data_IF_772370796543
#
_entry.id   IF_772370796543
#
_cell.length_a   1.000
_cell.length_b   1.000
_cell.length_c   1.000
_cell.angle_alpha   90.00
_cell.angle_beta   90.00
_cell.angle_gamma   90.00
#
_symmetry.space_group_name_H-M   'P 1'
#
loop_
_entity.id
_entity.type
_entity.pdbx_description
1 polymer ?
#
# COMPACT_ATOMS: atom_id res chain seq x y z
N UNK A 1 -8.32 4.09 -23.87
CA UNK A 1 -8.13 5.46 -23.01
C UNK A 1 -7.43 4.76 -21.75
N UNK A 2 -7.35 3.96 -21.09
CA UNK A 2 -6.41 3.60 -19.98
C UNK A 2 -5.11 2.93 -20.48
N UNK A 3 -5.22 2.24 -21.78
CA UNK A 3 -3.70 1.45 -22.23
C UNK A 3 -3.05 3.02 -23.01
N UNK A 4 -3.72 3.86 -23.47
CA UNK A 4 -3.28 5.09 -24.20
C UNK A 4 -2.62 5.78 -23.09
N UNK A 5 -2.91 5.86 -22.12
CA UNK A 5 -2.06 6.81 -20.95
C UNK A 5 -1.16 5.92 -20.33
N UNK A 6 -1.00 5.00 -20.87
CA UNK A 6 0.72 4.23 -19.84
C UNK A 6 0.19 3.42 -18.59
N UNK A 7 -0.87 3.15 -18.51
CA UNK A 7 -1.51 2.87 -17.15
C UNK A 7 -1.97 0.70 -16.97
N UNK A 8 -1.62 0.59 -17.73
CA UNK A 8 -2.15 -1.05 -18.15
C UNK A 8 -1.07 -1.85 -19.16
N UNK A 9 -0.07 -2.56 -19.10
CA UNK A 9 1.17 -3.47 -19.51
C UNK A 9 0.80 -4.77 -20.10
N UNK A 10 0.77 -5.46 -21.36
CA UNK A 10 0.65 -6.80 -20.92
C UNK A 10 -0.56 -7.29 -21.54
N UNK A 11 -0.95 -8.59 -21.96
CA UNK A 11 -2.05 -9.33 -22.55
C UNK A 11 -3.77 -9.21 -22.07
N UNK A 12 -3.37 -9.15 -20.55
CA UNK A 12 -4.01 -9.26 -19.29
C UNK A 12 -4.14 -7.89 -18.71
N UNK A 13 -3.82 -6.70 -19.10
CA UNK A 13 -4.41 -5.73 -18.59
C UNK A 13 -4.19 -5.48 -17.17
N UNK A 14 -2.58 -5.61 -16.71
CA UNK A 14 -2.49 -5.82 -15.45
C UNK A 14 -2.24 -4.48 -15.21
N UNK A 15 -2.89 -3.99 -14.05
CA UNK A 15 -2.58 -2.48 -13.61
C UNK A 15 -1.08 -1.97 -13.34
N UNK A 16 -0.64 -1.14 -14.16
CA UNK A 16 0.57 -0.72 -13.77
C UNK A 16 1.06 0.65 -12.72
N UNK A 17 2.13 0.71 -12.04
CA UNK A 17 2.47 1.32 -10.85
C UNK A 17 1.67 2.69 -11.06
N UNK A 18 1.63 3.57 -12.27
CA UNK A 18 1.16 4.77 -12.05
C UNK A 18 -0.05 4.48 -11.52
N UNK A 19 -0.95 3.26 -11.73
CA UNK A 19 -2.42 3.41 -11.85
C UNK A 19 -2.49 3.44 -10.25
N UNK A 20 -1.64 2.95 -9.88
CA UNK A 20 -1.66 2.73 -7.99
C UNK A 20 -0.93 3.97 -7.56
N UNK A 21 -0.20 4.75 -8.09
CA UNK A 21 0.38 5.24 -7.74
C UNK A 21 -0.54 6.86 -7.65
N UNK A 22 -1.26 6.56 -8.87
CA UNK A 22 -2.52 7.86 -8.89
C UNK A 22 -3.92 7.54 -8.08
N UNK A 23 -3.83 6.32 -7.75
CA UNK A 23 -5.05 6.09 -6.71
C UNK A 23 -4.71 6.32 -5.09
N UNK A 24 -3.23 6.01 -4.76
CA UNK A 24 -2.64 5.68 -3.43
C UNK A 24 -2.56 8.20 -3.41
N UNK A 25 -1.90 8.76 -4.51
CA UNK A 25 -2.14 10.02 -4.16
C UNK A 25 -3.48 10.41 -4.00
N UNK A 26 -4.79 10.07 -4.74
CA UNK A 26 -5.90 10.57 -4.68
C UNK A 26 -6.31 10.52 -3.40
N UNK A 27 -6.47 9.25 -2.98
CA UNK A 27 -6.59 8.50 -1.45
C UNK A 27 -6.24 9.28 -0.45
N UNK A 28 -4.88 9.45 -0.36
CA UNK A 28 -4.17 10.23 0.49
C UNK A 28 -3.80 11.07 0.61
N UNK A 29 -4.02 12.24 -0.63
CA UNK A 29 -4.52 13.59 -0.48
C UNK A 29 -6.18 13.93 0.21
N UNK A 30 -6.67 13.30 -0.12
CA UNK A 30 -8.29 13.44 0.66
C UNK A 30 -8.01 12.95 2.00
N UNK A 31 -7.47 12.46 2.68
CA UNK A 31 -7.54 11.76 4.40
C UNK A 31 -6.29 12.17 4.53
N UNK A 32 -5.07 12.77 3.97
CA UNK A 32 -4.20 14.09 4.40
C UNK A 32 -5.17 15.92 4.30
N UNK A 33 -6.40 15.91 4.12
CA UNK A 33 -6.83 17.07 3.97
C UNK A 33 -7.91 17.07 4.92
N UNK A 34 -8.13 15.83 5.17
CA UNK A 34 -9.68 15.95 6.77
C UNK A 34 -8.65 16.00 8.00
N UNK A 35 -6.94 15.41 8.02
CA UNK A 35 -6.69 15.66 8.89
C UNK A 35 -5.97 16.86 9.23
N UNK A 36 -5.24 17.38 8.14
CA UNK A 36 -4.71 18.93 8.38
C UNK A 36 -5.12 20.03 6.90
N UNK A 37 -5.78 19.71 6.97
CA UNK A 37 -6.45 20.56 5.47
C UNK A 37 -5.75 21.02 4.33
N UNK A 38 -5.14 21.74 3.41
CA UNK A 38 -4.71 21.93 2.53
C UNK A 38 -2.77 21.21 2.49
N UNK A 39 -2.38 21.35 4.12
CA UNK A 39 -1.22 20.75 3.99
C UNK A 39 -1.03 19.70 3.67
N UNK A 40 -2.24 19.27 4.79
CA UNK A 40 -2.23 17.51 5.01
C UNK A 40 -2.60 16.69 3.62
N UNK A 41 -3.13 17.86 2.77
CA UNK A 41 -3.84 17.52 1.27
C UNK A 41 -2.62 16.82 0.64
N UNK A 42 -1.68 17.81 0.49
CA UNK A 42 -0.34 17.56 0.03
C UNK A 42 0.30 16.63 0.30
N UNK A 43 1.07 16.83 2.06
CA UNK A 43 1.71 15.68 1.88
C UNK A 43 1.17 14.48 2.10
N UNK A 44 -0.04 14.00 1.99
CA UNK A 44 -1.01 12.83 1.95
C UNK A 44 -1.12 12.42 0.77
N UNK A 45 -0.80 13.40 -0.47
CA UNK A 45 -1.05 12.98 -1.57
C UNK A 45 0.21 12.61 -2.22
N UNK A 46 1.36 13.23 -1.60
CA UNK A 46 2.67 12.80 -2.33
C UNK A 46 2.88 11.22 -1.54
N UNK A 47 2.53 11.23 0.10
CA UNK A 47 3.13 10.06 0.32
C UNK A 47 2.03 8.75 0.06
N UNK A 48 0.78 9.15 -0.26
CA UNK A 48 -0.36 8.32 -0.66
C UNK A 48 0.55 7.80 -2.54
N UNK A 49 1.13 8.51 -3.12
CA UNK A 49 1.44 8.15 -4.69
C UNK A 49 2.70 7.62 -4.59
N UNK A 50 3.33 7.91 -3.48
CA UNK A 50 4.82 6.70 -3.38
C UNK A 50 3.85 5.44 -2.68
N UNK A 51 3.38 5.35 -1.70
CA UNK A 51 3.31 4.13 -1.20
C UNK A 51 2.15 3.41 -2.68
N UNK A 52 1.76 3.95 -3.16
CA UNK A 52 0.70 3.19 -4.56
C UNK A 52 1.64 2.73 -5.44
N UNK A 53 3.03 3.48 -6.27
CA UNK A 53 4.16 3.10 -6.73
C UNK A 53 4.85 1.42 -5.77
N UNK A 54 4.70 0.94 -4.60
CA UNK A 54 5.35 0.54 -3.82
C UNK A 54 4.77 -0.83 -3.90
N UNK A 55 3.54 -0.65 -4.09
CA UNK A 55 2.58 -2.18 -4.30
C UNK A 55 2.42 -2.68 -5.37
N UNK A 56 2.74 -2.23 -6.63
CA UNK A 56 3.01 -2.42 -8.10
C UNK A 56 4.17 -3.31 -8.36
N UNK A 57 5.56 -2.55 -7.75
CA UNK A 57 6.70 -3.23 -7.89
C UNK A 57 7.06 -4.46 -7.07
N UNK A 58 5.65 -4.69 -6.67
CA UNK A 58 6.15 -6.23 -5.80
C UNK A 58 5.50 -7.17 -6.73
N UNK A 59 4.40 -7.32 -7.63
CA UNK A 59 3.73 -7.93 -8.90
C UNK A 59 3.03 -8.82 -8.29
N UNK A 60 2.91 -8.88 -6.34
CA UNK A 60 2.27 -10.17 -6.02
C UNK A 60 1.35 -9.65 -4.87
N UNK A 61 0.23 -9.34 -4.21
CA UNK A 61 -0.41 -9.33 -3.35
C UNK A 61 0.54 -10.06 -2.13
N UNK A 62 1.01 -9.18 -0.90
CA UNK A 62 1.45 -9.78 0.34
C UNK A 62 1.08 -10.70 0.89
N UNK A 63 -0.92 -10.75 0.70
CA UNK A 63 -1.58 -11.55 0.63
C UNK A 63 -1.53 -13.12 0.15
N UNK A 64 -1.14 -13.05 -1.38
CA UNK A 64 -0.81 -14.11 -2.02
C UNK A 64 0.24 -14.47 -1.73
N UNK A 65 1.60 -13.80 -2.06
CA UNK A 65 2.60 -14.59 -1.20
C UNK A 65 2.29 -15.56 0.00
N UNK A 66 1.95 -14.66 1.26
CA UNK A 66 1.31 -15.51 2.50
C UNK A 66 0.66 -16.74 2.07
N UNK A 67 -0.11 -16.43 1.24
CA UNK A 67 -1.00 -17.97 0.69
C UNK A 67 -0.27 -18.66 0.13
N UNK A 68 0.96 -18.45 -0.38
CA UNK A 68 2.12 -19.33 -0.93
C UNK A 68 2.95 -20.21 0.23
N UNK A 69 3.09 -19.52 1.38
CA UNK A 69 3.74 -20.24 2.38
C UNK A 69 3.49 -21.24 2.72
N UNK A 70 4.21 -22.46 3.51
CA UNK A 70 4.24 -23.72 4.51
C UNK A 70 3.14 -23.05 5.83
N UNK A 71 2.13 -24.14 6.34
CA UNK A 71 1.72 -23.69 7.13
C UNK A 71 2.82 -23.11 8.46
N UNK A 72 3.76 -23.59 8.88
CA UNK A 72 4.58 -23.18 9.85
C UNK A 72 5.64 -21.80 9.67
N UNK A 73 5.15 -21.50 8.32
CA UNK A 73 5.71 -20.54 8.08
C UNK A 73 4.83 -18.86 8.28
N UNK A 74 3.40 -19.44 7.91
CA UNK A 74 2.43 -18.89 8.06
C UNK A 74 2.32 -18.55 9.46
N UNK A 75 2.70 -19.65 10.90
CA UNK A 75 2.16 -19.19 11.85
C UNK A 75 3.30 -18.51 12.63
N UNK A 76 4.47 -18.79 11.98
CA UNK A 76 5.90 -18.05 12.78
C UNK A 76 5.97 -16.64 11.94
N UNK A 77 5.12 -16.37 10.89
CA UNK A 77 5.09 -14.63 10.43
C UNK A 77 4.03 -14.20 11.05
N UNK A 78 2.83 -14.58 11.69
CA UNK A 78 1.81 -14.14 12.34
C UNK A 78 2.01 -13.79 13.93
N UNK A 79 2.70 -14.72 14.67
CA UNK A 79 3.53 -14.51 15.71
C UNK A 79 4.31 -13.49 15.81
N UNK A 80 5.04 -13.06 14.58
CA UNK A 80 6.21 -11.90 14.50
C UNK A 80 5.54 -10.72 14.56
N UNK A 81 4.33 -10.13 13.44
CA UNK A 81 3.63 -9.24 13.53
C UNK A 81 2.67 -8.75 14.51
N UNK A 82 2.00 -10.37 15.91
CA UNK A 82 1.89 -9.51 16.75
C UNK A 82 2.12 -9.27 17.85
N UNK A 83 3.52 -9.46 17.56
CA UNK A 83 4.32 -9.49 18.60
C UNK A 83 5.22 -7.88 18.46
N UNK A 84 5.33 -7.32 17.17
CA UNK A 84 5.07 -6.00 16.72
C UNK A 84 3.99 -4.79 16.55
N UNK A 85 2.90 -5.43 16.44
CA UNK A 85 1.69 -5.13 16.85
C UNK A 85 1.78 -4.21 18.35
N UNK A 86 1.48 -4.96 19.08
CA UNK A 86 1.30 -4.77 20.54
C UNK A 86 2.44 -4.07 21.30
N UNK A 87 3.82 -4.31 20.46
CA UNK A 87 4.80 -3.31 20.89
C UNK A 87 4.74 -1.90 20.86
N UNK A 88 3.97 -1.93 19.23
CA UNK A 88 3.53 -0.32 18.68
C UNK A 88 2.57 0.28 19.42
N UNK A 89 1.26 -0.94 19.53
CA UNK A 89 0.28 -0.30 20.69
C UNK A 89 0.70 0.62 21.85
N UNK A 90 1.64 -0.48 22.53
CA UNK A 90 2.14 -0.32 24.39
C UNK A 90 3.12 1.13 24.04
N UNK A 91 3.70 1.16 23.23
CA UNK A 91 4.56 2.31 23.28
C UNK A 91 4.03 3.41 22.78
N UNK A 92 2.81 3.35 21.65
CA UNK A 92 2.29 4.67 21.61
C UNK A 92 0.94 5.19 23.11
N UNK A 93 1.06 4.72 23.91
CA UNK A 93 0.23 4.54 25.08
C UNK A 93 0.75 5.08 26.31
N UNK A 94 2.20 5.49 26.02
CA UNK A 94 3.03 6.37 27.11
C UNK A 94 3.11 7.87 26.41
#
# INVERSE_FOLDING_TARGET
>A
MLREEGLAEGHDAQPTGKFWSMVGGLSGGAMGFIVANFPGALAGAVAGNRLGAVRDARGKSVYAVFQELPQADKARLLSELAGKVFTTVTSGAT
#
